data_IF_617352006964
#
_entry.id   IF_617352006964
#
_cell.length_a   1.000
_cell.length_b   1.000
_cell.length_c   1.000
_cell.angle_alpha   90.00
_cell.angle_beta   90.00
_cell.angle_gamma   90.00
#
_symmetry.space_group_name_H-M   'P 1'
#
loop_
_entity.id
_entity.type
_entity.pdbx_description
1 polymer ?
#
# COMPACT_ATOMS: atom_id res chain seq x y z
N UNK A 1 -5.53 51.04 -30.39
CA UNK A 1 -5.73 50.29 -29.62
C UNK A 1 -5.73 48.42 -29.30
N UNK A 2 -5.63 48.06 -28.06
CA UNK A 2 -5.03 47.03 -27.82
C UNK A 2 -5.23 45.80 -27.81
N UNK A 3 -4.16 45.01 -28.28
CA UNK A 3 -4.21 43.85 -27.76
C UNK A 3 -3.17 43.29 -27.41
N UNK A 4 -2.92 42.96 -25.83
CA UNK A 4 -2.03 41.95 -25.68
C UNK A 4 -2.36 41.01 -24.65
N UNK A 5 -2.96 39.87 -24.79
CA UNK A 5 -3.40 38.48 -23.97
C UNK A 5 -3.05 37.61 -24.57
N UNK A 6 -2.07 37.49 -24.55
CA UNK A 6 -1.06 35.92 -24.46
C UNK A 6 0.02 35.57 -23.47
N UNK A 7 0.22 34.73 -22.76
CA UNK A 7 1.21 34.26 -22.23
C UNK A 7 1.46 34.51 -20.51
N UNK A 8 0.75 34.38 -19.82
CA UNK A 8 1.05 34.56 -18.37
C UNK A 8 0.32 33.37 -17.55
N UNK A 9 0.16 31.76 -17.89
CA UNK A 9 -0.40 31.00 -17.15
C UNK A 9 0.91 29.95 -16.72
N UNK A 10 1.92 29.51 -17.11
CA UNK A 10 3.17 28.78 -17.13
C UNK A 10 4.01 28.56 -15.69
N UNK A 11 4.09 30.49 -15.50
CA UNK A 11 5.40 30.63 -14.25
C UNK A 11 4.84 30.34 -13.12
N UNK A 12 3.45 30.58 -12.71
CA UNK A 12 2.62 30.09 -11.36
C UNK A 12 2.64 28.50 -10.65
N UNK A 13 2.60 27.48 -12.02
CA UNK A 13 2.41 26.26 -11.78
C UNK A 13 4.30 25.68 -11.43
N UNK A 14 5.02 26.29 -11.84
CA UNK A 14 6.33 25.67 -11.74
C UNK A 14 7.38 26.02 -10.60
N UNK A 15 6.25 27.75 -9.95
CA UNK A 15 6.75 28.05 -8.70
C UNK A 15 5.92 26.79 -7.78
N UNK A 16 4.66 26.80 -7.65
CA UNK A 16 4.36 25.67 -6.69
C UNK A 16 4.70 24.28 -6.67
N UNK A 17 5.05 23.71 -7.67
CA UNK A 17 5.69 22.83 -7.75
C UNK A 17 7.73 22.62 -6.82
N UNK A 18 8.39 23.24 -7.07
CA UNK A 18 9.49 23.84 -6.77
C UNK A 18 9.40 23.91 -5.23
N UNK A 19 8.20 24.70 -4.83
CA UNK A 19 7.84 24.75 -3.60
C UNK A 19 7.54 23.61 -2.73
N UNK A 20 6.56 22.70 -3.32
CA UNK A 20 6.52 21.30 -2.87
C UNK A 20 7.35 20.56 -2.53
N UNK A 21 8.28 20.26 -3.43
CA UNK A 21 9.37 20.06 -3.48
C UNK A 21 10.58 20.07 -2.28
N UNK A 22 10.50 21.16 -2.18
CA UNK A 22 11.27 21.72 -0.77
C UNK A 22 10.92 21.75 0.88
N UNK A 23 9.61 21.06 0.86
CA UNK A 23 8.48 20.96 2.20
C UNK A 23 9.34 19.18 2.55
N UNK A 24 9.26 19.65 3.39
CA UNK A 24 10.12 18.08 4.08
C UNK A 24 9.36 17.12 4.46
N UNK A 25 7.98 16.95 3.99
CA UNK A 25 6.98 16.04 3.39
C UNK A 25 6.97 15.25 2.02
N UNK A 26 7.64 16.19 0.89
CA UNK A 26 7.72 15.77 0.02
C UNK A 26 9.18 14.44 0.09
N UNK A 27 9.77 14.39 0.73
CA UNK A 27 10.75 13.02 0.97
C UNK A 27 9.87 11.56 1.42
N UNK A 28 9.14 11.68 2.56
CA UNK A 28 8.05 11.12 3.22
C UNK A 28 7.28 10.81 2.69
N UNK A 29 6.81 11.22 1.19
CA UNK A 29 5.46 10.61 0.36
C UNK A 29 6.20 10.10 -0.53
N UNK A 30 7.55 10.27 -1.15
CA UNK A 30 8.62 9.59 -1.70
C UNK A 30 8.70 8.27 -1.41
N UNK A 31 8.63 8.31 0.02
CA UNK A 31 9.82 7.30 0.32
C UNK A 31 8.29 6.10 0.80
N UNK A 32 7.04 6.89 1.02
CA UNK A 32 6.06 5.60 0.56
C UNK A 32 5.09 4.85 0.04
N UNK A 33 5.55 6.37 -1.34
CA UNK A 33 5.16 5.68 -2.55
C UNK A 33 6.38 4.39 -3.19
N UNK A 34 7.59 4.42 -3.09
CA UNK A 34 8.68 3.25 -3.21
C UNK A 34 8.89 2.07 -2.42
N UNK A 35 8.19 2.79 -1.21
CA UNK A 35 7.78 1.19 -0.09
C UNK A 35 6.76 0.72 -0.73
N UNK A 36 5.64 1.37 -1.11
CA UNK A 36 4.39 0.42 -1.26
C UNK A 36 4.23 0.04 -3.17
N UNK A 37 5.39 0.88 -3.83
CA UNK A 37 6.04 -0.13 -4.98
C UNK A 37 6.62 -0.82 -5.02
N UNK A 38 7.93 -1.36 -4.20
CA UNK A 38 8.22 -2.40 -3.50
C UNK A 38 7.67 -3.69 -3.43
N UNK A 39 6.65 -3.49 -1.93
CA UNK A 39 5.97 -4.32 -1.59
C UNK A 39 4.58 -4.90 -2.96
N UNK A 40 4.34 -3.89 -3.36
CA UNK A 40 3.54 -4.27 -4.54
C UNK A 40 4.12 -5.29 -5.74
N UNK A 41 5.35 -5.48 -5.62
CA UNK A 41 6.10 -6.49 -6.56
C UNK A 41 5.86 -8.25 -5.74
N UNK A 42 5.84 -8.13 -4.32
CA UNK A 42 5.89 -9.76 -4.32
C UNK A 42 4.85 -10.24 -4.28
N UNK A 43 4.86 -11.09 -5.07
CA UNK A 43 4.24 -12.42 -5.20
C UNK A 43 4.56 -13.52 -4.83
N UNK A 44 3.56 -14.31 -3.98
CA UNK A 44 4.05 -15.88 -3.05
C UNK A 44 3.28 -17.09 -4.01
N UNK A 45 3.53 -17.90 -4.73
CA UNK A 45 3.12 -18.61 -5.22
C UNK A 45 2.45 -18.42 -6.18
N UNK A 46 3.21 -17.30 -7.32
CA UNK A 46 2.31 -16.77 -8.64
C UNK A 46 1.19 -16.21 -8.19
N UNK A 47 0.68 -16.63 -7.37
CA UNK A 47 -1.57 -15.66 -7.43
C UNK A 47 -1.66 -14.86 -5.57
N UNK A 48 -0.56 -15.00 -4.99
CA UNK A 48 -0.70 -14.32 -3.30
C UNK A 48 0.05 -13.08 -3.60
N UNK A 49 -0.34 -12.08 -3.47
CA UNK A 49 0.18 -10.53 -3.83
C UNK A 49 -0.53 -9.62 -2.60
N UNK A 50 -0.07 -9.74 -1.44
CA UNK A 50 -0.60 -9.51 0.02
C UNK A 50 -0.30 -7.97 0.33
N UNK A 51 1.76 -7.61 0.31
CA UNK A 51 2.18 -6.80 1.02
C UNK A 51 1.33 -4.80 -0.07
N UNK A 52 1.55 -5.26 -1.58
CA UNK A 52 0.75 -3.92 -1.70
C UNK A 52 -0.43 -3.41 -1.06
N UNK A 53 -1.36 -4.24 -1.08
CA UNK A 53 -2.52 -3.76 0.07
C UNK A 53 -2.50 -3.81 1.28
N UNK A 54 -1.53 -4.42 1.61
CA UNK A 54 -1.42 -4.67 3.12
C UNK A 54 -0.65 -2.78 4.03
N UNK A 55 0.39 -2.43 2.97
CA UNK A 55 0.89 -1.43 3.22
C UNK A 55 0.18 -0.65 2.70
N UNK A 56 -0.78 -0.25 1.62
CA UNK A 56 -1.92 1.04 1.82
C UNK A 56 -2.78 1.28 2.84
N UNK A 57 -3.17 -0.15 3.06
CA UNK A 57 -4.13 -0.22 4.81
C UNK A 57 -3.35 0.68 5.68
N UNK A 58 -1.71 -0.21 6.05
CA UNK A 58 -1.06 0.67 7.20
C UNK A 58 -0.54 2.01 7.12
N UNK A 59 -0.54 2.50 5.91
CA UNK A 59 -0.41 3.58 5.14
C UNK A 59 -1.58 4.80 5.95
N UNK A 60 -2.93 4.40 5.25
CA UNK A 60 -3.70 5.23 5.78
C UNK A 60 -4.33 5.64 7.33
N UNK A 61 -3.90 3.83 8.13
CA UNK A 61 -3.89 3.79 9.58
C UNK A 61 -2.92 4.21 10.37
N UNK A 62 -1.55 4.52 9.63
CA UNK A 62 -0.66 5.45 10.43
C UNK A 62 -0.65 6.67 10.06
N UNK A 63 -1.92 7.17 9.25
CA UNK A 63 -1.71 8.46 8.70
C UNK A 63 -0.60 9.17 7.73
N UNK A 64 -0.31 8.13 7.23
CA UNK A 64 0.69 8.73 6.12
C UNK A 64 -0.92 8.98 5.03
N UNK A 65 0.14 9.49 3.66
CA UNK A 65 -0.88 10.29 2.38
C UNK A 65 -1.32 8.87 2.13
N UNK A 66 -2.45 8.39 1.84
CA UNK A 66 -2.82 7.38 1.05
C UNK A 66 -2.86 6.87 -0.46
N UNK A 67 -2.82 8.76 -1.27
CA UNK A 67 -2.13 8.20 -2.52
C UNK A 67 -1.28 8.17 -3.04
N UNK A 68 -0.23 8.19 -2.40
CA UNK A 68 0.91 7.71 -2.62
C UNK A 68 1.03 6.21 -2.48
N UNK A 69 0.67 6.03 -1.32
CA UNK A 69 0.83 4.64 -1.32
C UNK A 69 -0.08 3.52 -1.99
N UNK A 70 -1.30 4.01 -2.70
CA UNK A 70 -2.22 3.68 -3.46
C UNK A 70 -1.55 3.35 -4.94
N UNK A 71 -0.81 4.50 -5.31
CA UNK A 71 -0.04 4.41 -6.64
C UNK A 71 0.58 3.46 -6.63
N UNK A 72 1.61 3.41 -5.55
CA UNK A 72 3.08 2.74 -5.74
C UNK A 72 2.33 1.27 -5.48
N UNK A 73 1.81 1.10 -4.84
CA UNK A 73 0.79 -0.43 -4.48
C UNK A 73 0.55 -1.23 -5.89
N UNK A 74 -0.47 -0.24 -6.83
CA UNK A 74 -0.84 -0.42 -7.99
C UNK A 74 0.48 -0.48 -8.97
N UNK A 75 1.06 0.61 -9.16
CA UNK A 75 2.19 0.07 -10.17
C UNK A 75 3.17 -0.76 -9.90
N UNK A 76 3.13 -1.24 -8.69
CA UNK A 76 4.34 -2.15 -8.28
C UNK A 76 3.46 -3.37 -8.83
N UNK A 77 2.20 -3.94 -8.85
CA UNK A 77 1.80 -5.09 -9.16
C UNK A 77 1.59 -5.09 -10.61
N UNK A 78 1.19 -3.49 -10.83
CA UNK A 78 1.40 -3.60 -12.91
C UNK A 78 2.40 -3.94 -13.90
N UNK A 79 3.36 -3.07 -12.76
CA UNK A 79 4.76 -2.94 -13.72
C UNK A 79 5.94 -3.88 -12.98
N UNK A 80 5.71 -4.18 -11.83
CA UNK A 80 6.86 -5.01 -11.88
C UNK A 80 7.05 -6.56 -11.26
N UNK A 81 5.65 -6.84 -11.38
CA UNK A 81 5.53 -8.24 -12.09
C UNK A 81 5.36 -8.79 -13.22
N UNK A 82 5.69 -10.13 -13.22
CA UNK A 82 6.14 -10.92 -14.47
C UNK A 82 4.80 -10.98 -15.54
N UNK A 83 3.47 -11.25 -14.82
CA UNK A 83 2.10 -11.28 -15.13
C UNK A 83 1.73 -10.35 -13.91
N UNK A 84 0.46 -9.14 -14.73
CA UNK A 84 -0.16 -8.56 -13.56
C UNK A 84 -1.37 -8.91 -13.03
N UNK A 85 -1.26 -8.84 -11.65
CA UNK A 85 -1.88 -9.30 -10.35
C UNK A 85 -3.70 -8.63 -10.20
N UNK A 86 -4.44 -8.49 -11.88
CA UNK A 86 -5.58 -8.09 -11.87
C UNK A 86 -6.43 -7.66 -10.40
N UNK A 87 -6.18 -9.41 -9.78
CA UNK A 87 -7.32 -9.46 -8.71
C UNK A 87 -6.47 -8.22 -7.34
N UNK A 88 -5.48 -8.38 -7.20
CA UNK A 88 -5.35 -7.27 -6.26
C UNK A 88 -4.76 -6.21 -6.54
N UNK A 89 -4.68 -5.66 -7.90
CA UNK A 89 -5.05 -4.37 -7.87
C UNK A 89 -6.70 -3.81 -7.67
N UNK A 90 -7.57 -4.71 -8.20
CA UNK A 90 -9.35 -4.64 -8.22
C UNK A 90 -9.72 -4.16 -6.66
N UNK A 91 -8.86 -4.98 -5.85
CA UNK A 91 -8.93 -4.97 -4.33
C UNK A 91 -8.72 -3.62 -4.24
N UNK A 92 -7.22 -3.42 -4.17
CA UNK A 92 -6.52 -2.28 -3.81
C UNK A 92 -7.52 -1.01 -4.53
N UNK A 93 -7.69 -0.75 -5.34
CA UNK A 93 -8.93 0.19 -6.30
C UNK A 93 -10.17 0.30 -5.15
N UNK A 94 -10.73 -0.73 -4.76
CA UNK A 94 -12.12 -1.10 -4.24
C UNK A 94 -11.87 -0.79 -2.72
N UNK A 95 -10.57 -0.95 -1.97
CA UNK A 95 -10.24 -0.45 -0.76
C UNK A 95 -10.04 1.07 -0.21
N UNK A 96 -9.43 1.50 -1.52
CA UNK A 96 -9.19 3.27 -1.65
C UNK A 96 -10.30 4.25 -1.85
N UNK A 97 -11.35 3.25 -2.83
CA UNK A 97 -12.61 3.40 -3.08
C UNK A 97 -13.62 3.90 -1.72
N UNK A 98 -13.60 3.06 -1.40
CA UNK A 98 -14.42 2.37 0.06
C UNK A 98 -13.57 3.46 1.49
N UNK A 99 -12.33 3.46 1.53
CA UNK A 99 -11.44 4.63 2.34
C UNK A 99 -11.98 5.80 2.36
N UNK A 100 -11.84 6.40 1.18
CA UNK A 100 -12.40 7.56 0.82
C UNK A 100 -13.84 7.82 0.99
N UNK A 101 -14.88 6.85 0.42
CA UNK A 101 -15.97 7.02 0.61
C UNK A 101 -16.45 7.40 2.37
N UNK A 102 -15.55 6.26 3.04
CA UNK A 102 -15.57 6.29 4.41
C UNK A 102 -15.02 7.40 4.95
N UNK A 103 -14.19 8.13 4.73
CA UNK A 103 -13.62 9.52 5.16
C UNK A 103 -14.48 10.51 4.89
N UNK A 104 -15.25 10.61 3.77
CA UNK A 104 -16.51 11.49 3.52
C UNK A 104 -17.23 11.61 4.50
N UNK A 105 -17.73 10.92 4.67
CA UNK A 105 -19.00 10.16 5.54
C UNK A 105 -19.16 9.64 7.08
N UNK A 106 -17.66 9.19 7.44
CA UNK A 106 -17.44 9.58 9.07
C UNK A 106 -16.23 10.58 9.37
N UNK A 107 -16.71 11.41 10.40
CA UNK A 107 -15.56 12.10 10.96
C UNK A 107 -14.86 11.58 11.79
N UNK A 108 -15.12 10.47 12.40
CA UNK A 108 -13.78 9.82 13.43
C UNK A 108 -13.90 8.35 12.63
N UNK A 109 -12.13 8.21 11.92
CA UNK A 109 -12.20 6.55 11.85
C UNK A 109 -11.70 6.08 12.98
N UNK A 110 -11.92 4.90 13.36
CA UNK A 110 -11.05 4.12 14.12
C UNK A 110 -10.45 3.45 13.61
N UNK A 111 -9.00 2.45 14.03
CA UNK A 111 -8.40 1.06 13.64
C UNK A 111 -8.79 -0.05 12.72
N UNK A 112 -10.28 -0.22 13.56
CA UNK A 112 -10.78 -0.95 13.52
C UNK A 112 -12.04 -1.07 12.06
N UNK A 113 -12.51 -0.06 12.27
CA UNK A 113 -12.87 0.58 10.82
C UNK A 113 -12.17 0.30 9.73
N UNK A 114 -10.81 0.17 9.88
CA UNK A 114 -9.66 0.69 8.19
C UNK A 114 -9.25 -0.65 8.12
N UNK A 115 -9.41 -1.80 9.07
CA UNK A 115 -8.99 -3.26 9.02
C UNK A 115 -10.44 -3.72 8.44
N UNK A 116 -11.47 -3.12 9.36
CA UNK A 116 -12.97 -4.16 8.44
C UNK A 116 -12.81 -3.45 7.26
N UNK A 117 -12.89 -2.46 7.05
CA UNK A 117 -12.55 -2.20 5.22
C UNK A 117 -11.45 -2.97 4.34
N UNK A 118 -10.28 -3.27 4.85
CA UNK A 118 -9.51 -4.21 4.27
C UNK A 118 -10.37 -5.76 4.18
N UNK A 119 -10.76 -6.02 5.15
CA UNK A 119 -11.46 -7.36 4.98
C UNK A 119 -12.49 -7.65 3.88
N UNK A 120 -13.71 -6.51 3.95
CA UNK A 120 -14.41 -6.44 3.24
C UNK A 120 -14.20 -6.33 1.92
N UNK A 121 -13.26 -5.55 1.23
CA UNK A 121 -12.86 -5.04 -0.20
C UNK A 121 -12.48 -6.59 -0.72
N UNK A 122 -11.56 -7.11 0.02
CA UNK A 122 -10.79 -8.72 -0.24
C UNK A 122 -12.18 -9.82 -0.27
N UNK A 123 -12.84 -9.26 0.49
CA UNK A 123 -14.32 -10.58 0.47
C UNK A 123 -15.15 -9.99 -0.34
N UNK A 124 -15.31 -8.88 -0.77
CA UNK A 124 -15.85 -8.61 -2.41
C UNK A 124 -15.68 -9.13 -3.39
N UNK A 125 -14.32 -9.42 -3.39
CA UNK A 125 -13.40 -9.31 -4.68
C UNK A 125 -12.90 -11.46 -5.20
N UNK A 126 -13.26 -12.29 -3.83
CA UNK A 126 -13.40 -13.33 -3.56
C UNK A 126 -13.98 -13.84 -5.26
N UNK A 127 -15.79 -13.73 -4.88
CA UNK A 127 -16.56 -14.35 -5.59
C UNK A 127 -16.25 -14.01 -6.94
N UNK A 128 -15.98 -13.13 -7.47
CA UNK A 128 -15.04 -12.28 -8.57
C UNK A 128 -14.53 -12.88 -9.28
N UNK A 129 -12.98 -12.87 -8.90
CA UNK A 129 -11.99 -13.76 -9.61
C UNK A 129 -11.62 -15.25 -8.52
N UNK A 130 -12.29 -16.17 -7.64
CA UNK A 130 -11.90 -17.25 -7.35
C UNK A 130 -13.23 -18.38 -7.09
N UNK A 131 -14.37 -18.12 -7.28
CA UNK A 131 -15.34 -18.86 -7.34
C UNK A 131 -15.57 -19.95 -8.15
N UNK A 132 -14.01 -20.50 -9.07
CA UNK A 132 -13.98 -21.57 -9.83
C UNK A 132 -13.50 -22.66 -9.54
N UNK A 133 -12.72 -22.28 -8.71
CA UNK A 133 -11.43 -23.54 -8.10
C UNK A 133 -11.50 -23.46 -6.09
N UNK A 134 -11.68 -24.68 -5.81
CA UNK A 134 -11.42 -24.28 -4.60
C UNK A 134 -9.77 -24.29 -3.97
N UNK A 135 -8.98 -24.78 -4.51
CA UNK A 135 -7.81 -24.23 -4.77
C UNK A 135 -7.30 -22.81 -4.80
N UNK A 136 -8.23 -22.18 -5.67
CA UNK A 136 -7.94 -20.76 -6.09
C UNK A 136 -8.87 -19.99 -4.63
N UNK A 137 -9.51 -20.82 -4.19
CA UNK A 137 -10.54 -19.50 -2.78
C UNK A 137 -9.72 -20.41 -1.81
N UNK A 138 -8.75 -21.45 -1.53
CA UNK A 138 -7.88 -21.45 -0.23
C UNK A 138 -6.67 -20.51 -0.33
N UNK A 139 -6.21 -19.91 -1.66
CA UNK A 139 -4.94 -19.47 -1.35
C UNK A 139 -5.42 -18.41 -1.62
N UNK A 140 -6.71 -17.38 -1.72
CA UNK A 140 -7.59 -16.05 -1.77
C UNK A 140 -7.39 -16.04 -0.24
N UNK A 141 -7.94 -17.14 0.41
CA UNK A 141 -8.37 -16.94 2.02
C UNK A 141 -6.69 -16.77 3.06
N UNK A 142 -6.38 -17.76 2.57
CA UNK A 142 -4.39 -17.44 3.06
C UNK A 142 -4.31 -16.45 2.36
N UNK A 143 -4.11 -15.55 1.28
CA UNK A 143 -3.73 -14.10 1.02
C UNK A 143 -4.86 -13.02 2.20
N UNK A 144 -6.16 -13.28 1.78
CA UNK A 144 -6.89 -12.31 3.21
C UNK A 144 -5.75 -12.26 4.57
N UNK A 145 -5.64 -13.92 5.34
CA UNK A 145 -4.87 -13.44 6.56
C UNK A 145 -3.61 -12.77 6.50
N UNK A 146 -2.89 -12.95 5.23
CA UNK A 146 -1.77 -12.55 5.50
C UNK A 146 -1.23 -11.23 5.25
N UNK A 147 -2.49 -10.60 4.37
CA UNK A 147 -2.76 -9.34 4.25
C UNK A 147 -3.15 -8.36 5.45
N UNK A 148 -3.88 -8.93 6.26
CA UNK A 148 -4.59 -8.41 7.73
C UNK A 148 -3.17 -8.70 8.60
N UNK A 149 -2.52 -9.48 8.92
CA UNK A 149 -1.57 -9.46 9.52
C UNK A 149 -0.17 -8.94 9.24
N UNK A 150 0.04 -8.90 7.86
CA UNK A 150 1.21 -7.95 7.80
C UNK A 150 0.36 -6.38 7.80
N UNK A 151 -0.66 -5.89 7.17
CA UNK A 151 -1.54 -4.65 7.48
C UNK A 151 -0.95 -4.11 9.21
N UNK A 152 -1.17 -4.86 10.06
CA UNK A 152 -0.77 -4.73 10.99
C UNK A 152 0.65 -4.84 11.76
N UNK A 153 1.28 -5.07 11.44
CA UNK A 153 2.84 -5.47 11.49
C UNK A 153 3.12 -4.02 11.02
N UNK A 154 2.90 -4.17 9.52
CA UNK A 154 3.69 -2.62 9.34
C UNK A 154 2.97 -1.09 9.65
N UNK A 155 1.62 -1.62 10.15
CA UNK A 155 1.22 -0.06 10.82
C UNK A 155 1.79 0.12 11.91
N UNK A 156 1.88 -1.15 12.63
CA UNK A 156 2.67 -0.75 13.84
C UNK A 156 4.18 -0.46 13.93
N UNK A 157 5.04 -0.94 12.83
CA UNK A 157 6.43 -0.70 12.33
C UNK A 157 6.40 1.36 11.87
N UNK A 158 5.27 1.52 11.23
CA UNK A 158 5.18 2.86 10.67
C UNK A 158 4.92 3.84 11.62
N UNK A 159 4.06 3.24 12.25
CA UNK A 159 3.87 4.25 14.17
C UNK A 159 5.28 4.54 14.74
N UNK A 160 5.63 3.49 14.94
CA UNK A 160 6.81 3.13 15.63
C UNK A 160 7.90 4.19 15.04
N UNK A 161 8.20 4.56 13.86
CA UNK A 161 9.39 5.18 13.19
C UNK A 161 8.83 6.39 13.17
N UNK A 162 7.61 6.77 13.11
CA UNK A 162 7.48 8.26 13.19
C UNK A 162 7.38 8.62 14.44
N UNK A 163 7.14 7.74 15.65
CA UNK A 163 7.67 8.02 17.18
C UNK A 163 8.90 8.43 17.17
N UNK A 164 9.59 7.61 16.68
CA UNK A 164 11.07 6.98 17.23
C UNK A 164 11.88 8.93 17.31
N UNK A 165 11.53 9.43 16.74
CA UNK A 165 11.85 11.02 16.78
C UNK A 165 11.80 11.65 18.27
N UNK A 166 10.84 11.01 19.22
CA UNK A 166 10.41 11.29 20.43
C UNK A 166 10.40 10.82 21.54
N UNK A 167 10.91 9.32 21.65
CA UNK A 167 10.83 8.16 22.42
C UNK A 167 12.31 7.08 21.92
N UNK A 168 12.76 6.99 23.13
CA UNK A 168 14.38 6.51 23.16
C UNK A 168 13.84 5.01 23.45
N UNK A 169 13.03 4.63 23.84
CA UNK A 169 12.59 3.43 24.61
C UNK A 169 11.86 2.52 23.43
N UNK A 170 12.02 1.47 22.47
CA UNK A 170 11.16 0.49 21.86
C UNK A 170 11.15 -0.54 22.44
N UNK A 171 9.55 -1.14 22.64
CA UNK A 171 9.14 -2.13 23.24
C UNK A 171 9.44 -3.17 22.70
N UNK A 172 9.66 -4.18 22.96
CA UNK A 172 9.88 -5.55 22.80
C UNK A 172 9.13 -6.04 20.80
N UNK A 173 7.64 -5.60 21.60
CA UNK A 173 6.57 -5.79 20.61
C UNK A 173 6.66 -5.12 19.06
N UNK A 174 7.29 -3.90 19.05
CA UNK A 174 7.69 -2.79 18.28
C UNK A 174 8.94 -2.93 17.69
N UNK A 175 9.99 -3.93 18.19
CA UNK A 175 11.26 -4.35 17.56
C UNK A 175 11.00 -5.40 16.58
N UNK A 176 10.02 -6.17 17.15
CA UNK A 176 9.55 -7.42 16.07
C UNK A 176 8.56 -6.55 15.36
N UNK A 177 8.21 -5.95 15.34
CA UNK A 177 7.27 -5.59 14.31
C UNK A 177 8.35 -4.52 12.92
N UNK A 178 9.33 -3.87 13.66
CA UNK A 178 9.93 -3.08 12.85
C UNK A 178 10.74 -4.55 11.85
N UNK A 179 11.32 -5.78 12.87
CA UNK A 179 12.44 -6.53 11.76
C UNK A 179 11.15 -6.92 11.31
N UNK A 180 9.96 -7.65 11.48
CA UNK A 180 9.16 -8.62 10.51
C UNK A 180 8.86 -7.46 9.09
N UNK A 181 8.98 -5.90 9.43
CA UNK A 181 8.54 -4.98 8.42
C UNK A 181 9.65 -5.36 7.47
N UNK A 182 11.06 -5.00 8.00
CA UNK A 182 12.01 -4.79 7.31
C UNK A 182 12.42 -6.41 6.39
N UNK A 183 11.65 -7.02 7.00
CA UNK A 183 11.97 -8.57 6.56
C UNK A 183 10.92 -8.58 5.25
N UNK A 184 9.82 -7.98 5.30
CA UNK A 184 8.73 -7.81 4.19
C UNK A 184 9.40 -6.77 3.01
N UNK A 185 9.99 -6.04 3.39
CA UNK A 185 10.67 -5.27 2.64
C UNK A 185 12.19 -5.97 1.56
N UNK A 186 12.81 -6.51 2.76
CA UNK A 186 13.70 -7.71 1.74
C UNK A 186 13.58 -8.81 0.97
N UNK A 187 12.22 -9.48 1.02
CA UNK A 187 11.47 -10.22 0.47
C UNK A 187 11.03 -8.81 -0.96
N UNK A 188 10.89 -7.96 -1.07
CA UNK A 188 10.42 -7.00 -2.29
C UNK A 188 12.14 -6.75 -3.24
N UNK A 189 12.72 -6.35 -2.52
CA UNK A 189 14.35 -6.29 -2.87
C UNK A 189 15.03 -7.67 -3.71
N UNK A 190 14.69 -8.78 -2.89
CA UNK A 190 15.15 -10.06 -3.38
C UNK A 190 14.20 -10.67 -4.54
N UNK A 191 15.02 -11.11 -5.43
CA UNK A 191 14.12 -11.78 -6.50
C UNK A 191 13.03 -13.59 -5.84
N UNK A 192 12.59 -13.52 -5.13
CA UNK A 192 12.55 -14.50 -3.87
C UNK A 192 10.72 -14.29 -5.09
N UNK A 193 10.69 -15.16 -5.55
CA UNK A 193 9.67 -16.09 -6.04
C UNK A 193 9.57 -16.92 -5.29
N UNK A 194 9.01 -16.95 -4.27
CA UNK A 194 9.03 -18.15 -2.94
C UNK A 194 9.24 -19.01 -3.41
N UNK A 195 8.34 -19.82 -4.72
CA UNK A 195 8.48 -21.20 -5.18
C UNK A 195 8.54 -21.16 -6.68
N UNK A 196 9.36 -20.95 -7.40
CA UNK A 196 10.36 -21.27 -8.61
C UNK A 196 10.69 -22.75 -8.36
N UNK A 197 9.97 -23.38 -7.59
CA UNK A 197 10.62 -24.43 -8.08
C UNK A 197 9.49 -25.16 -9.53
N UNK A 198 10.34 -25.33 -10.96
CA UNK A 198 9.15 -26.08 -11.75
C UNK A 198 9.64 -27.56 -11.78
N UNK A 199 8.31 -28.23 -10.99
CA UNK A 199 8.52 -29.76 -11.25
C UNK A 199 8.52 -29.90 -12.44
N UNK A 200 9.17 -30.60 -12.95
CA UNK A 200 8.63 -31.51 -14.88
C UNK A 200 7.57 -31.87 -14.57
#
# INVERSE_FOLDING_TARGET
MSDSSGGRTSGAKRNRFLQYIGRRAFPGEMLTFFAALLLGRVCIAGDIAPFGLAFLAAATIAGCNPHYAFAGAVFGQVLLQQAPQYPAVCTCVLYYVMHLLWTCWSRREETLDRLFLLFLAQAAMLPVFHASDVASLLRALINVGLCEFAALVMQSALRTLRALGSRHVLSDAEQVSISLSFGFFLLSVTDVQAFGFSLP
#
